data_IF_474316633370
#
_entry.id   IF_474316633370
#
_cell.length_a   1.000
_cell.length_b   1.000
_cell.length_c   1.000
_cell.angle_alpha   90.00
_cell.angle_beta   90.00
_cell.angle_gamma   90.00
#
_symmetry.space_group_name_H-M   'P 1'
#
loop_
_entity.id
_entity.type
_entity.pdbx_description
1 polymer ?
#
# COMPACT_ATOMS: atom_id res chain seq x y z
N UNK A 1 -35.12 -53.39 12.06
CA UNK A 1 -35.16 -53.23 10.69
C UNK A 1 -33.99 -52.22 10.17
N UNK A 2 -32.64 -52.25 10.20
CA UNK A 2 -32.38 -53.01 9.33
C UNK A 2 -32.93 -53.15 7.44
N UNK A 3 -31.73 -52.23 6.99
CA UNK A 3 -31.40 -52.57 5.70
C UNK A 3 -30.34 -51.41 5.51
N UNK A 4 -28.94 -52.16 5.49
CA UNK A 4 -27.83 -51.97 4.58
C UNK A 4 -28.29 -52.82 2.60
N UNK A 5 -27.53 -51.90 1.90
CA UNK A 5 -27.08 -52.24 1.06
C UNK A 5 -26.16 -51.35 -0.73
N UNK A 6 -25.24 -50.66 -0.49
CA UNK A 6 -24.03 -51.43 -1.42
C UNK A 6 -24.56 -50.86 -2.62
N UNK A 7 -23.63 -50.13 -3.44
CA UNK A 7 -22.78 -50.79 -4.37
C UNK A 7 -22.27 -50.39 -5.97
N UNK A 8 -21.24 -49.51 -5.87
CA UNK A 8 -20.52 -49.26 -6.68
C UNK A 8 -20.41 -49.05 -8.43
N UNK A 9 -19.70 -48.13 -8.71
CA UNK A 9 -19.05 -48.27 -10.54
C UNK A 9 -19.69 -48.24 -11.61
N UNK A 10 -19.09 -46.89 -12.32
CA UNK A 10 -18.83 -47.43 -13.78
C UNK A 10 -18.26 -46.21 -14.19
N UNK A 11 -16.81 -45.98 -14.51
CA UNK A 11 -16.07 -45.27 -15.02
C UNK A 11 -16.49 -45.01 -16.78
N UNK A 12 -15.99 -43.74 -17.70
CA UNK A 12 -15.13 -43.66 -18.43
C UNK A 12 -16.05 -43.43 -19.74
N UNK A 13 -15.61 -42.13 -20.30
CA UNK A 13 -15.33 -41.55 -21.81
C UNK A 13 -16.41 -41.29 -22.62
N UNK A 14 -15.85 -40.08 -23.12
CA UNK A 14 -15.38 -39.70 -25.09
C UNK A 14 -14.54 -38.70 -25.66
N UNK A 15 -13.78 -39.01 -26.20
CA UNK A 15 -12.54 -38.41 -26.62
C UNK A 15 -13.03 -38.85 -28.05
N UNK A 16 -13.44 -37.93 -29.13
CA UNK A 16 -13.05 -38.45 -30.74
C UNK A 16 -11.70 -37.76 -31.40
N UNK A 17 -11.56 -39.54 -31.89
CA UNK A 17 -10.29 -39.66 -33.00
C UNK A 17 -10.42 -39.62 -34.13
N UNK A 18 -10.88 -38.91 -34.95
CA UNK A 18 -10.79 -39.22 -36.61
C UNK A 18 -9.66 -40.21 -36.87
N UNK A 19 -9.37 -41.54 -37.81
CA UNK A 19 -8.77 -42.38 -38.23
C UNK A 19 -8.86 -41.62 -40.20
N UNK A 20 -8.31 -42.39 -41.04
CA UNK A 20 -7.41 -43.52 -41.02
C UNK A 20 -6.40 -42.98 -42.40
N UNK A 21 -4.93 -43.80 -42.56
CA UNK A 21 -4.59 -44.43 -43.37
C UNK A 21 -4.61 -44.20 -45.24
N UNK A 22 -3.78 -44.19 -45.72
CA UNK A 22 -3.07 -45.73 -46.45
C UNK A 22 -1.49 -45.30 -46.80
N UNK A 23 -0.82 -46.53 -47.10
CA UNK A 23 0.37 -46.14 -46.98
C UNK A 23 0.98 -47.22 -48.39
N UNK A 24 2.58 -48.07 -48.73
CA UNK A 24 3.05 -47.05 -49.95
C UNK A 24 3.67 -48.31 -51.06
N UNK A 25 4.56 -47.49 -52.22
CA UNK A 25 5.55 -48.23 -52.61
C UNK A 25 6.55 -47.73 -53.80
N UNK A 26 7.93 -48.59 -52.95
CA UNK A 26 8.94 -48.84 -53.81
C UNK A 26 9.46 -48.40 -54.88
N UNK A 27 11.32 -47.87 -55.08
CA UNK A 27 12.79 -48.05 -55.73
C UNK A 27 12.78 -47.37 -56.56
N UNK A 28 14.21 -47.35 -56.67
CA UNK A 28 14.64 -47.58 -57.98
C UNK A 28 15.63 -46.23 -58.91
N UNK A 29 17.35 -45.83 -57.68
CA UNK A 29 18.39 -46.18 -58.45
C UNK A 29 18.45 -44.98 -59.82
N UNK A 30 19.88 -44.81 -59.71
CA UNK A 30 21.11 -44.15 -60.62
C UNK A 30 21.36 -43.21 -61.03
N UNK A 31 22.19 -42.29 -61.19
CA UNK A 31 23.08 -41.15 -61.88
C UNK A 31 23.13 -41.04 -63.15
N UNK A 32 23.62 -39.80 -63.48
CA UNK A 32 24.95 -38.82 -63.64
C UNK A 32 24.75 -37.79 -64.36
N UNK A 33 25.93 -37.05 -64.25
CA UNK A 33 26.80 -35.68 -65.20
C UNK A 33 26.21 -34.83 -65.59
N UNK A 34 27.07 -34.08 -64.66
CA UNK A 34 26.97 -32.40 -64.95
C UNK A 34 27.04 -31.58 -66.38
N UNK A 35 26.79 -30.16 -66.80
CA UNK A 35 27.82 -29.64 -66.56
C UNK A 35 27.63 -27.95 -65.92
N UNK A 36 28.34 -27.32 -65.38
CA UNK A 36 28.81 -25.85 -65.08
C UNK A 36 27.80 -24.73 -65.89
N UNK A 37 27.49 -23.75 -65.00
CA UNK A 37 27.88 -22.07 -65.30
C UNK A 37 26.71 -21.41 -64.89
N UNK A 38 27.15 -20.72 -64.33
CA UNK A 38 26.25 -19.27 -63.80
C UNK A 38 25.34 -19.68 -62.75
N UNK A 39 25.08 -19.79 -61.33
CA UNK A 39 24.42 -19.44 -60.62
C UNK A 39 24.49 -19.33 -59.10
N UNK A 40 25.34 -18.58 -58.88
CA UNK A 40 26.22 -18.38 -57.27
C UNK A 40 26.11 -17.30 -57.15
N UNK A 41 24.84 -16.50 -57.76
CA UNK A 41 25.03 -14.96 -57.13
C UNK A 41 23.56 -14.22 -56.69
N UNK A 42 22.58 -15.23 -57.14
CA UNK A 42 21.24 -15.53 -56.26
C UNK A 42 20.65 -16.07 -55.11
N UNK A 43 21.75 -16.57 -54.42
CA UNK A 43 21.63 -17.46 -53.50
C UNK A 43 22.48 -17.23 -52.39
N UNK A 44 23.50 -16.29 -52.56
CA UNK A 44 23.98 -15.78 -51.72
C UNK A 44 23.45 -14.28 -51.42
N UNK A 45 22.44 -14.16 -51.73
CA UNK A 45 21.53 -12.36 -51.60
C UNK A 45 20.45 -13.09 -51.07
N UNK A 46 19.68 -13.98 -51.14
CA UNK A 46 19.03 -14.66 -50.44
C UNK A 46 19.48 -15.47 -48.65
N UNK A 47 20.65 -15.53 -48.75
CA UNK A 47 20.89 -15.72 -47.51
C UNK A 47 21.76 -14.87 -46.48
N UNK A 48 22.54 -13.26 -47.07
CA UNK A 48 22.06 -12.48 -46.93
C UNK A 48 21.02 -11.65 -46.25
N UNK A 49 19.80 -11.62 -47.02
CA UNK A 49 18.77 -11.36 -46.49
C UNK A 49 18.15 -12.46 -45.55
N UNK A 50 18.75 -12.96 -45.46
CA UNK A 50 18.06 -14.19 -43.75
C UNK A 50 18.99 -13.57 -42.96
N UNK A 51 20.38 -13.87 -42.89
CA UNK A 51 20.83 -13.18 -42.24
C UNK A 51 21.40 -12.18 -41.50
N UNK A 52 20.63 -11.02 -42.38
CA UNK A 52 20.39 -9.56 -41.91
C UNK A 52 19.05 -9.46 -41.04
N UNK A 53 18.11 -10.23 -41.56
CA UNK A 53 16.73 -10.78 -40.66
C UNK A 53 17.25 -10.83 -39.42
N UNK A 54 18.07 -12.53 -39.32
CA UNK A 54 18.20 -12.46 -38.01
C UNK A 54 19.45 -11.17 -37.01
N UNK A 55 20.24 -10.95 -37.72
CA UNK A 55 20.81 -10.30 -37.06
C UNK A 55 20.58 -8.75 -36.85
N UNK A 56 19.00 -8.04 -37.09
CA UNK A 56 18.21 -7.29 -36.99
C UNK A 56 17.12 -7.27 -36.29
N UNK A 57 16.40 -8.87 -35.71
CA UNK A 57 16.11 -9.38 -35.00
C UNK A 57 16.58 -9.02 -33.91
N UNK A 58 18.09 -9.57 -33.11
CA UNK A 58 19.16 -9.83 -32.88
C UNK A 58 19.56 -8.38 -31.84
N UNK A 59 19.68 -7.40 -32.89
CA UNK A 59 19.80 -5.83 -32.54
C UNK A 59 18.80 -5.19 -32.03
N UNK A 60 17.49 -5.90 -32.51
CA UNK A 60 16.37 -5.07 -32.12
C UNK A 60 15.95 -5.68 -30.42
N UNK A 61 15.95 -6.79 -30.55
CA UNK A 61 16.47 -7.58 -28.77
C UNK A 61 17.09 -6.74 -28.25
N UNK A 62 18.54 -6.77 -28.02
CA UNK A 62 19.66 -6.29 -27.64
C UNK A 62 18.61 -4.62 -27.10
N UNK A 63 18.42 -3.61 -28.05
CA UNK A 63 18.35 -2.50 -27.95
C UNK A 63 17.06 -2.88 -26.61
N UNK A 64 16.14 -3.52 -27.15
CA UNK A 64 14.63 -3.54 -25.80
C UNK A 64 15.33 -3.87 -24.32
N UNK A 65 16.30 -5.22 -23.93
CA UNK A 65 16.68 -5.59 -22.80
C UNK A 65 17.77 -4.54 -22.77
N UNK A 66 18.45 -4.04 -22.99
CA UNK A 66 18.98 -2.37 -22.91
C UNK A 66 18.20 -1.85 -22.20
N UNK A 67 17.08 -1.10 -22.73
CA UNK A 67 16.21 -0.17 -22.37
C UNK A 67 15.84 -0.50 -21.04
N UNK A 68 15.51 -1.94 -21.26
CA UNK A 68 14.43 -2.57 -19.90
C UNK A 68 15.55 -2.33 -18.63
N UNK A 69 16.94 -3.12 -18.79
CA UNK A 69 18.01 -2.92 -17.82
C UNK A 69 17.65 -1.22 -16.97
N UNK A 70 18.17 -0.39 -18.68
CA UNK A 70 17.49 0.60 -18.04
C UNK A 70 16.99 1.46 -17.14
N UNK A 71 15.53 1.37 -17.16
CA UNK A 71 14.09 1.64 -16.66
C UNK A 71 14.38 0.38 -15.52
N UNK A 72 14.86 -0.24 -15.38
CA UNK A 72 15.14 -1.01 -13.66
C UNK A 72 16.21 -0.26 -12.85
N UNK A 73 17.17 0.09 -13.67
CA UNK A 73 18.37 1.18 -12.96
C UNK A 73 17.58 2.72 -12.10
N UNK A 74 16.76 3.02 -13.22
CA UNK A 74 15.43 3.77 -13.16
C UNK A 74 14.90 4.14 -11.86
N UNK A 75 13.92 2.99 -11.64
CA UNK A 75 13.33 2.49 -11.28
C UNK A 75 13.79 2.45 -9.52
N UNK A 76 14.53 2.09 -9.61
CA UNK A 76 15.92 1.89 -7.99
C UNK A 76 15.95 3.20 -7.78
N UNK A 77 16.29 4.57 -8.53
CA UNK A 77 16.91 5.52 -8.58
C UNK A 77 15.75 6.36 -7.91
N UNK A 78 14.81 6.25 -8.68
CA UNK A 78 13.81 7.41 -8.54
C UNK A 78 12.56 7.00 -7.73
N UNK A 79 12.63 5.66 -7.74
CA UNK A 79 11.21 5.09 -6.89
C UNK A 79 11.23 3.57 -5.96
N UNK A 80 12.62 3.59 -5.36
CA UNK A 80 13.38 3.12 -4.16
C UNK A 80 12.25 2.24 -3.78
N UNK A 81 10.94 2.75 -3.11
CA UNK A 81 9.90 2.29 -2.49
C UNK A 81 8.67 2.28 -3.08
N UNK A 82 8.44 1.42 -3.77
CA UNK A 82 7.09 1.47 -4.58
C UNK A 82 5.45 1.91 -3.61
N UNK A 83 6.06 2.06 -2.30
CA UNK A 83 4.19 2.28 -0.91
C UNK A 83 4.75 3.82 -1.35
N UNK A 84 5.35 4.59 -1.22
CA UNK A 84 5.59 6.10 -1.86
C UNK A 84 5.42 6.41 -2.83
N UNK A 85 6.57 6.12 -4.00
CA UNK A 85 6.87 6.51 -4.82
C UNK A 85 6.70 5.50 -5.89
N UNK A 86 6.48 5.74 -7.29
CA UNK A 86 5.84 4.28 -8.07
C UNK A 86 6.70 4.76 -9.53
N UNK A 87 7.49 3.95 -10.33
CA UNK A 87 7.85 4.05 -11.76
C UNK A 87 7.56 2.22 -12.27
N UNK A 88 6.18 2.74 -12.77
CA UNK A 88 5.86 1.06 -13.73
C UNK A 88 5.49 1.34 -15.05
N UNK A 89 6.65 0.83 -15.79
CA UNK A 89 7.12 1.37 -17.27
C UNK A 89 6.83 -0.17 -17.72
N UNK A 90 6.46 -0.54 -19.16
CA UNK A 90 6.21 -1.19 -19.59
C UNK A 90 7.00 -1.04 -21.10
N UNK A 91 7.97 -1.82 -21.72
CA UNK A 91 8.14 -1.82 -23.03
C UNK A 91 7.66 -2.91 -24.21
N UNK A 92 6.96 -2.07 -25.22
CA UNK A 92 6.35 -3.09 -25.93
C UNK A 92 6.83 -2.21 -27.73
N UNK A 93 7.26 -3.56 -28.33
CA UNK A 93 8.09 -3.68 -29.26
C UNK A 93 7.23 -3.60 -30.51
N UNK A 94 7.11 -2.31 -31.35
CA UNK A 94 6.31 -2.51 -32.86
C UNK A 94 7.81 -2.97 -34.09
N UNK A 95 6.56 -2.55 -35.33
CA UNK A 95 7.96 -3.45 -36.47
C UNK A 95 8.90 -2.54 -36.34
N UNK A 96 8.93 -1.54 -36.10
CA UNK A 96 10.28 -0.45 -35.93
C UNK A 96 10.24 0.96 -34.65
N UNK A 97 9.65 -0.06 -33.76
CA UNK A 97 9.52 1.53 -32.51
C UNK A 97 9.68 0.26 -31.34
N UNK A 98 10.04 1.26 -30.60
CA UNK A 98 9.65 0.35 -29.17
C UNK A 98 8.59 2.05 -28.63
N UNK A 99 7.55 1.40 -27.51
CA UNK A 99 6.42 1.61 -27.23
C UNK A 99 6.90 1.62 -25.54
N UNK A 100 7.20 3.10 -24.81
CA UNK A 100 6.76 2.95 -23.45
C UNK A 100 5.43 3.44 -22.99
N UNK A 101 5.01 2.81 -22.33
CA UNK A 101 3.80 2.39 -21.49
C UNK A 101 3.53 2.70 -19.95
N UNK A 102 2.17 2.58 -19.14
CA UNK A 102 2.25 2.72 -18.04
C UNK A 102 2.10 3.82 -17.30
N UNK A 103 2.85 4.08 -16.33
CA UNK A 103 2.79 5.83 -15.23
C UNK A 103 3.54 5.49 -14.35
N UNK A 104 4.01 6.92 -13.90
CA UNK A 104 4.73 7.04 -12.64
C UNK A 104 4.11 8.32 -11.77
N UNK A 105 4.33 8.20 -10.35
CA UNK A 105 4.30 9.49 -9.69
C UNK A 105 5.51 10.94 -9.27
N UNK A 106 6.31 10.23 -10.06
CA UNK A 106 7.47 10.88 -10.31
C UNK A 106 7.91 11.67 -11.39
N UNK A 107 7.96 13.04 -11.09
CA UNK A 107 7.84 14.03 -12.41
C UNK A 107 9.53 14.02 -13.01
N UNK A 108 10.49 14.29 -11.91
CA UNK A 108 11.63 13.62 -12.65
C UNK A 108 12.04 12.33 -13.77
N UNK A 109 11.39 11.54 -13.14
CA UNK A 109 11.33 10.02 -13.61
C UNK A 109 10.95 10.40 -14.91
N UNK A 110 9.72 11.28 -15.08
CA UNK A 110 8.73 10.97 -16.32
C UNK A 110 9.40 11.94 -17.21
N UNK A 111 10.03 12.91 -16.88
CA UNK A 111 10.91 13.97 -17.42
C UNK A 111 12.08 13.59 -18.45
N UNK A 112 12.83 12.23 -17.89
CA UNK A 112 13.81 11.53 -17.72
C UNK A 112 13.19 10.55 -19.11
N UNK A 113 11.87 10.02 -19.14
CA UNK A 113 11.41 9.00 -19.90
C UNK A 113 11.25 10.15 -20.99
N UNK A 114 10.68 11.49 -21.02
CA UNK A 114 10.67 12.17 -22.16
C UNK A 114 11.52 12.77 -22.78
N UNK A 115 12.81 13.04 -22.31
CA UNK A 115 14.07 13.12 -22.81
C UNK A 115 14.49 12.16 -23.89
N UNK A 116 13.94 11.02 -23.15
CA UNK A 116 14.75 9.75 -23.96
C UNK A 116 14.48 9.35 -25.57
N UNK A 117 12.85 9.47 -25.00
CA UNK A 117 12.07 9.56 -26.43
C UNK A 117 12.02 10.65 -27.23
N UNK A 118 12.40 11.59 -26.64
CA UNK A 118 12.73 12.92 -27.47
C UNK A 118 14.48 12.92 -28.37
N UNK A 119 15.21 11.85 -27.78
CA UNK A 119 16.73 11.67 -28.28
C UNK A 119 16.63 10.60 -29.78
N UNK A 120 15.70 9.76 -29.19
CA UNK A 120 15.38 8.47 -29.91
C UNK A 120 14.11 8.43 -31.07
N UNK A 121 14.02 8.77 -31.93
CA UNK A 121 12.41 9.14 -32.82
C UNK A 121 12.15 7.41 -33.02
N UNK A 122 12.43 6.28 -32.87
CA UNK A 122 12.01 4.78 -32.90
C UNK A 122 11.71 4.87 -31.35
N UNK A 123 11.45 5.42 -30.63
CA UNK A 123 11.13 5.52 -29.13
C UNK A 123 10.28 6.13 -28.45
N UNK A 124 8.63 5.45 -28.37
CA UNK A 124 7.46 6.60 -28.31
C UNK A 124 6.93 6.33 -26.88
N UNK A 125 6.53 7.61 -25.97
CA UNK A 125 6.69 7.75 -24.42
C UNK A 125 5.35 8.09 -24.47
N UNK A 126 4.06 6.71 -24.13
CA UNK A 126 2.92 7.00 -23.41
C UNK A 126 2.75 6.68 -22.10
N UNK A 127 3.85 6.78 -21.62
CA UNK A 127 4.08 6.84 -19.16
C UNK A 127 2.94 8.15 -19.27
N UNK A 128 2.35 7.72 -18.34
CA UNK A 128 1.45 8.62 -17.81
C UNK A 128 2.01 9.63 -16.33
N UNK A 129 2.46 10.53 -15.85
CA UNK A 129 2.40 11.11 -14.92
C UNK A 129 1.45 11.45 -13.98
N UNK A 130 0.83 10.23 -13.09
CA UNK A 130 0.06 10.64 -12.12
C UNK A 130 0.42 11.56 -11.26
N UNK A 131 -0.88 12.06 -10.41
CA UNK A 131 -0.80 13.32 -9.10
C UNK A 131 -1.20 14.83 -9.74
N UNK A 132 -1.07 14.84 -11.33
CA UNK A 132 -0.95 15.83 -11.84
C UNK A 132 -2.73 16.53 -11.82
N UNK A 133 -3.63 15.98 -11.24
CA UNK A 133 -5.03 16.34 -11.25
C UNK A 133 -5.57 16.65 -9.93
N UNK A 134 -6.16 17.88 -10.11
CA UNK A 134 -7.20 17.56 -8.91
C UNK A 134 -7.92 17.23 -8.38
N UNK A 135 -7.87 15.14 -8.19
CA UNK A 135 -8.85 13.99 -7.69
C UNK A 135 -8.79 13.94 -6.66
N UNK A 136 -9.59 14.26 -6.01
CA UNK A 136 -9.67 13.68 -4.00
C UNK A 136 -10.74 12.91 -3.96
N UNK A 137 -10.79 12.42 -3.09
CA UNK A 137 -11.71 11.24 -2.29
C UNK A 137 -11.54 11.60 -0.73
N UNK A 138 -13.05 11.54 -0.05
CA UNK A 138 -12.96 11.14 1.85
C UNK A 138 -13.41 9.60 1.59
N UNK A 139 -12.64 9.23 2.29
CA UNK A 139 -13.11 8.07 2.82
C UNK A 139 -14.95 7.76 3.33
N UNK A 140 -15.71 7.25 3.06
CA UNK A 140 -17.04 7.49 3.46
C UNK A 140 -17.72 5.81 4.31
N UNK A 141 -16.81 4.94 4.73
CA UNK A 141 -16.97 4.12 5.53
C UNK A 141 -16.03 4.41 6.94
N UNK A 142 -16.28 3.89 8.32
CA UNK A 142 -15.82 4.17 9.31
C UNK A 142 -14.07 3.05 8.91
N UNK A 143 -14.06 2.36 7.90
CA UNK A 143 -12.67 1.47 8.06
C UNK A 143 -12.33 1.36 6.37
N UNK A 144 -11.74 1.77 5.84
CA UNK A 144 -11.92 1.66 4.53
C UNK A 144 -10.74 0.67 4.30
N UNK A 145 -10.55 -0.88 3.78
CA UNK A 145 -9.12 -1.76 3.19
C UNK A 145 -8.73 -0.65 1.93
N UNK A 146 -7.67 -0.88 2.37
CA UNK A 146 -6.56 -0.71 1.22
C UNK A 146 -5.57 -1.60 1.21
N UNK A 147 -5.16 -2.41 -0.48
CA UNK A 147 -4.71 -3.41 -1.15
C UNK A 147 -3.37 -3.43 -1.50
N UNK A 148 -2.51 -4.05 -2.00
CA UNK A 148 -1.02 -3.90 -2.49
C UNK A 148 -1.39 -3.89 -4.48
N UNK A 149 -2.58 -4.52 -4.56
CA UNK A 149 -3.05 -4.73 -6.10
C UNK A 149 -4.44 -4.23 -5.97
N UNK A 150 -5.33 -4.41 -6.98
CA UNK A 150 -6.84 -4.13 -7.58
C UNK A 150 -7.11 -5.55 -6.99
N UNK A 151 -8.36 -5.70 -6.54
CA UNK A 151 -9.22 -6.84 -6.08
C UNK A 151 -9.41 -7.63 -4.34
N UNK A 152 -10.48 -8.26 -4.73
CA UNK A 152 -10.40 -8.75 -3.39
C UNK A 152 -9.69 -9.76 -1.98
N UNK A 153 -8.90 -10.16 -3.40
CA UNK A 153 -7.95 -11.64 -2.82
C UNK A 153 -6.63 -11.24 -2.37
N UNK A 154 -6.30 -9.60 -3.21
CA UNK A 154 -4.39 -9.17 -3.05
C UNK A 154 -4.76 -9.17 -1.42
N UNK A 155 -3.51 -8.64 -0.98
CA UNK A 155 -2.96 -8.73 0.32
C UNK A 155 -3.64 -7.06 0.75
N UNK A 156 -4.39 -7.14 2.01
CA UNK A 156 -4.43 -5.98 2.96
C UNK A 156 -2.97 -5.50 3.47
N UNK A 157 -2.82 -4.38 3.05
CA UNK A 157 -1.47 -3.47 3.21
C UNK A 157 -1.76 -2.58 4.46
N UNK A 158 -2.63 -2.00 4.39
CA UNK A 158 -3.25 -0.74 5.11
C UNK A 158 -4.59 -0.30 4.61
N UNK A 159 -5.27 0.84 6.28
CA UNK A 159 -6.58 1.07 6.25
C UNK A 159 -6.66 2.76 6.23
N UNK A 160 -7.65 3.18 6.10
CA UNK A 160 -7.84 4.14 5.87
C UNK A 160 -9.58 4.76 6.98
N UNK A 161 -9.59 6.00 7.61
CA UNK A 161 -11.10 6.32 8.66
C UNK A 161 -11.39 7.30 7.79
N UNK A 162 -12.73 6.96 8.05
CA UNK A 162 -14.02 7.84 7.63
C UNK A 162 -13.60 9.18 7.86
N UNK A 163 -13.88 9.50 6.71
CA UNK A 163 -13.70 11.17 6.43
C UNK A 163 -12.03 11.96 6.23
N UNK A 164 -11.36 10.92 6.52
CA UNK A 164 -9.94 11.18 5.75
C UNK A 164 -9.48 10.88 4.48
N UNK A 165 -8.96 12.47 3.43
CA UNK A 165 -8.33 12.76 2.34
C UNK A 165 -8.07 11.91 2.47
N UNK A 166 -7.79 12.03 0.34
CA UNK A 166 -7.28 10.64 -0.28
C UNK A 166 -6.88 12.35 -1.55
N UNK A 167 -5.56 11.67 -2.23
CA UNK A 167 -5.24 11.70 -3.35
C UNK A 167 -6.07 10.50 -4.59
N UNK A 168 -6.74 10.49 -5.04
CA UNK A 168 -6.76 9.97 -6.52
C UNK A 168 -6.00 9.88 -7.73
N UNK A 169 -5.28 8.94 -7.82
CA UNK A 169 -4.16 9.07 -8.76
C UNK A 169 -4.64 8.29 -9.72
N UNK A 170 -5.02 7.01 -10.03
CA UNK A 170 -5.69 6.24 -11.18
C UNK A 170 -6.27 5.93 -10.56
N UNK A 171 -7.12 5.03 -11.84
CA UNK A 171 -8.59 3.89 -11.67
C UNK A 171 -8.38 3.00 -12.13
N UNK A 172 -8.81 1.76 -11.93
CA UNK A 172 -8.44 0.19 -12.88
C UNK A 172 -9.86 -0.61 -11.95
N UNK A 173 -10.77 -0.96 -13.15
CA UNK A 173 -12.15 -1.42 -12.70
C UNK A 173 -12.62 -1.64 -11.23
N UNK A 174 -12.91 -0.49 -11.12
CA UNK A 174 -13.31 0.12 -9.60
C UNK A 174 -12.71 0.49 -7.94
N UNK A 175 -11.73 -0.39 -8.10
CA UNK A 175 -10.53 0.55 -7.80
C UNK A 175 -9.28 1.71 -8.14
N UNK A 176 -9.26 2.13 -6.79
CA UNK A 176 -8.83 3.66 -6.93
C UNK A 176 -7.06 3.19 -6.37
N UNK A 177 -6.00 3.68 -7.28
CA UNK A 177 -5.21 3.77 -6.75
C UNK A 177 -4.83 5.49 -6.11
N UNK A 178 -4.44 5.50 -4.60
CA UNK A 178 -4.82 6.33 -3.90
C UNK A 178 -3.47 6.69 -3.01
N UNK A 179 -3.41 7.90 -2.75
CA UNK A 179 -2.37 8.39 -1.76
C UNK A 179 -2.81 8.80 -0.51
N UNK A 180 -2.42 8.35 0.79
CA UNK A 180 -3.51 8.29 1.99
C UNK A 180 -1.91 9.14 2.88
N UNK A 181 -2.49 10.32 3.30
CA UNK A 181 -1.80 11.55 4.59
C UNK A 181 -0.62 10.93 4.60
N UNK A 182 0.20 9.60 5.39
CA UNK A 182 1.11 8.91 5.34
C UNK A 182 2.07 9.36 3.94
N UNK A 183 1.49 9.20 2.92
CA UNK A 183 2.44 9.16 1.48
C UNK A 183 1.84 7.50 0.95
N UNK A 184 1.24 6.54 1.82
CA UNK A 184 1.01 5.49 1.50
C UNK A 184 0.08 5.66 -0.07
N UNK A 185 0.73 4.47 -0.82
CA UNK A 185 0.56 4.34 -2.25
C UNK A 185 0.11 3.04 -2.53
N UNK A 186 -1.47 3.05 -2.49
CA UNK A 186 -1.80 1.46 -3.00
C UNK A 186 -3.71 1.36 -3.23
N UNK A 187 -4.22 0.46 -3.10
CA UNK A 187 -4.96 0.11 -4.24
C UNK A 187 -6.61 0.62 -3.05
N UNK A 188 -7.37 1.25 -3.26
CA UNK A 188 -8.76 1.11 -2.58
C UNK A 188 -9.94 1.12 -3.10
N UNK A 189 -11.26 0.36 -3.03
CA UNK A 189 -12.26 0.32 -3.42
C UNK A 189 -13.24 1.44 -3.83
N UNK A 190 -13.54 1.37 -4.82
CA UNK A 190 -14.35 2.54 -5.16
C UNK A 190 -15.83 2.57 -4.22
N UNK A 191 -16.11 1.73 -3.81
CA UNK A 191 -17.66 1.91 -2.93
C UNK A 191 -16.68 2.45 -1.91
N UNK A 192 -15.56 2.84 -1.21
CA UNK A 192 -15.40 2.56 0.12
C UNK A 192 -15.05 4.69 -0.35
N UNK A 193 -15.24 5.50 -0.85
CA UNK A 193 -14.65 6.20 -1.45
C UNK A 193 -15.64 7.51 -1.59
N UNK A 194 -15.98 8.54 -1.39
CA UNK A 194 -16.87 9.34 -2.24
C UNK A 194 -15.87 10.58 -2.89
N UNK A 195 -15.73 10.47 -3.87
CA UNK A 195 -15.14 11.42 -4.96
C UNK A 195 -15.12 12.88 -4.59
N UNK A 196 -14.47 13.73 -4.36
CA UNK A 196 -14.27 15.10 -3.97
C UNK A 196 -13.62 16.12 -5.12
N UNK A 197 -13.00 17.20 -5.30
CA UNK A 197 -13.02 18.31 -5.70
C UNK A 197 -12.40 19.38 -4.59
N UNK A 198 -11.56 20.26 -4.42
CA UNK A 198 -11.14 21.20 -3.78
C UNK A 198 -12.26 21.96 -2.83
N UNK A 199 -13.25 22.39 -3.68
CA UNK A 199 -14.16 22.97 -2.62
C UNK A 199 -15.28 21.94 -2.10
N UNK A 200 -15.12 20.85 -2.38
CA UNK A 200 -15.79 19.76 -1.56
C UNK A 200 -15.23 19.71 -0.46
N UNK A 201 -13.43 19.43 -0.15
CA UNK A 201 -12.75 19.21 0.42
C UNK A 201 -12.63 20.79 1.60
N UNK A 202 -12.84 21.84 1.00
CA UNK A 202 -13.00 23.36 2.35
C UNK A 202 -13.87 22.91 2.56
N UNK A 203 -14.87 22.66 2.40
CA UNK A 203 -16.51 22.44 2.47
C UNK A 203 -16.56 21.70 3.68
N UNK A 204 -16.07 20.60 3.84
CA UNK A 204 -15.56 18.70 4.72
C UNK A 204 -14.70 19.54 5.92
N UNK A 205 -13.92 20.25 5.55
CA UNK A 205 -12.46 21.35 6.65
C UNK A 205 -12.84 22.02 7.26
N UNK A 206 -14.31 21.92 8.01
CA UNK A 206 -14.80 23.35 8.37
C UNK A 206 -14.99 23.44 9.98
N UNK A 207 -15.22 24.58 10.47
CA UNK A 207 -15.49 24.70 11.88
C UNK A 207 -16.58 23.72 12.47
N UNK A 208 -17.18 23.09 11.80
CA UNK A 208 -18.25 21.70 12.02
C UNK A 208 -17.78 20.12 12.09
N UNK A 209 -16.45 20.53 11.67
CA UNK A 209 -15.87 18.93 11.09
C UNK A 209 -15.66 18.60 12.91
N UNK A 210 -16.37 17.36 13.29
CA UNK A 210 -15.80 16.73 14.04
C UNK A 210 -15.22 15.49 14.36
N UNK A 211 -14.36 14.83 15.47
CA UNK A 211 -13.60 13.37 15.50
C UNK A 211 -14.45 12.60 16.24
N UNK A 212 -14.87 11.19 16.10
CA UNK A 212 -15.25 10.38 17.05
C UNK A 212 -14.15 9.89 17.84
N UNK A 213 -13.96 10.33 19.28
CA UNK A 213 -13.39 9.77 20.68
C UNK A 213 -13.61 8.75 21.03
N UNK A 214 -14.32 7.77 21.11
CA UNK A 214 -14.48 6.29 21.67
C UNK A 214 -13.64 5.64 20.86
N UNK A 215 -13.57 4.54 20.99
CA UNK A 215 -12.83 3.33 20.16
C UNK A 215 -13.91 2.92 19.45
N UNK A 216 -15.53 2.66 19.75
CA UNK A 216 -16.32 2.37 18.93
C UNK A 216 -17.78 3.16 19.28
N UNK A 217 -18.24 3.69 18.37
CA UNK A 217 -19.71 4.63 18.53
C UNK A 217 -20.52 4.15 17.03
N UNK A 218 -21.44 4.61 17.02
CA UNK A 218 -22.28 4.29 16.26
C UNK A 218 -23.02 5.79 15.39
N UNK A 219 -23.57 6.06 14.23
CA UNK A 219 -24.43 6.75 13.48
C UNK A 219 -25.95 6.09 13.82
N UNK A 220 -26.83 6.85 14.66
CA UNK A 220 -28.18 6.18 14.51
C UNK A 220 -29.13 6.42 13.58
N UNK A 221 -29.83 6.38 13.09
CA UNK A 221 -31.27 7.05 12.09
C UNK A 221 -31.93 7.86 13.14
N UNK A 222 -32.06 7.68 14.08
CA UNK A 222 -32.58 8.45 15.26
C UNK A 222 -32.08 8.36 16.55
N UNK A 223 -32.09 9.62 17.66
CA UNK A 223 -31.71 9.32 19.28
C UNK A 223 -32.14 8.01 19.79
N UNK A 224 -31.59 7.34 20.41
CA UNK A 224 -32.02 5.80 20.64
C UNK A 224 -32.68 4.96 19.97
N UNK A 225 -32.62 5.32 18.70
CA UNK A 225 -32.67 3.45 17.98
C UNK A 225 -32.12 2.21 18.04
N UNK A 226 -32.44 1.73 17.68
CA UNK A 226 -31.40 0.26 17.23
C UNK A 226 -30.87 0.44 15.91
N UNK A 227 -31.62 0.74 14.90
CA UNK A 227 -31.19 0.90 13.44
C UNK A 227 -30.13 2.14 13.35
N UNK A 228 -28.67 1.24 12.42
CA UNK A 228 -27.65 2.47 12.76
C UNK A 228 -27.13 2.66 11.24
N UNK A 229 -26.68 3.98 10.79
CA UNK A 229 -26.59 3.95 9.43
C UNK A 229 -25.31 3.74 9.20
N UNK A 230 -24.16 3.86 10.49
CA UNK A 230 -22.57 3.27 10.38
C UNK A 230 -22.10 2.90 11.94
N UNK A 231 -21.29 2.25 11.91
CA UNK A 231 -20.70 2.19 12.62
C UNK A 231 -19.47 3.58 12.56
N UNK A 232 -18.95 3.77 13.64
CA UNK A 232 -17.90 5.05 13.83
C UNK A 232 -16.71 3.94 14.64
N UNK A 233 -15.68 4.36 14.74
CA UNK A 233 -14.36 3.74 15.27
C UNK A 233 -13.54 5.81 15.84
N UNK A 234 -12.48 5.70 16.72
CA UNK A 234 -12.05 6.93 17.38
C UNK A 234 -11.15 7.41 16.28
N UNK A 235 -11.02 8.43 15.81
CA UNK A 235 -10.66 9.39 14.76
C UNK A 235 -11.09 9.25 13.50
N UNK A 236 -12.52 8.68 13.35
CA UNK A 236 -13.38 8.73 12.58
C UNK A 236 -13.96 10.21 12.12
N UNK A 237 -13.96 10.81 11.17
CA UNK A 237 -14.44 12.08 11.17
C UNK A 237 -15.80 12.48 10.38
N UNK A 238 -16.26 13.33 10.74
CA UNK A 238 -17.62 13.54 10.29
C UNK A 238 -17.68 15.30 10.95
N UNK A 239 -19.24 15.64 9.93
CA UNK A 239 -19.20 16.84 10.51
C UNK A 239 -20.62 17.15 10.85
N UNK A 240 -20.98 17.71 12.17
CA UNK A 240 -22.37 18.52 12.70
C UNK A 240 -23.52 19.28 12.05
N UNK A 241 -24.59 18.93 11.57
CA UNK A 241 -25.78 19.96 10.98
C UNK A 241 -26.29 20.97 12.39
N UNK A 242 -25.42 21.32 13.39
CA UNK A 242 -25.98 21.70 14.31
C UNK A 242 -27.09 21.73 15.36
N UNK A 243 -28.29 20.56 14.80
CA UNK A 243 -29.31 19.78 15.09
C UNK A 243 -29.07 19.08 16.26
N UNK A 244 -29.65 19.08 17.47
CA UNK A 244 -29.56 18.58 18.56
C UNK A 244 -31.05 17.81 19.28
N UNK A 245 -30.61 16.78 19.79
CA UNK A 245 -31.81 16.02 20.16
C UNK A 245 -31.61 14.95 21.29
N UNK A 246 -32.05 14.88 22.33
CA UNK A 246 -31.69 13.84 23.59
C UNK A 246 -30.46 13.26 23.59
N UNK A 247 -29.75 14.29 23.89
CA UNK A 247 -28.53 14.04 23.72
C UNK A 247 -27.32 13.99 23.17
N UNK A 248 -27.91 14.14 21.74
CA UNK A 248 -27.15 13.44 20.32
C UNK A 248 -27.78 15.05 19.37
N UNK A 249 -26.68 15.11 18.85
CA UNK A 249 -26.05 15.24 17.59
C UNK A 249 -26.23 14.95 16.51
N UNK A 250 -26.96 15.64 15.40
CA UNK A 250 -27.09 14.85 13.75
C UNK A 250 -26.18 15.49 13.58
N UNK A 251 -25.37 14.38 12.64
CA UNK A 251 -24.11 14.15 11.81
C UNK A 251 -23.94 14.17 10.48
N UNK A 252 -23.54 14.65 9.69
CA UNK A 252 -23.19 14.56 7.89
C UNK A 252 -21.93 13.57 7.93
N UNK A 253 -22.25 12.53 7.25
CA UNK A 253 -21.05 11.34 6.60
C UNK A 253 -20.43 12.23 5.28
N UNK A 254 -19.38 11.86 4.89
CA UNK A 254 -18.71 12.19 3.33
C UNK A 254 -19.54 11.78 2.35
N UNK A 255 -20.52 10.87 2.47
CA UNK A 255 -21.43 10.76 1.01
C UNK A 255 -22.35 11.52 1.45
N UNK A 256 -23.07 12.31 2.57
CA UNK A 256 -23.85 13.05 2.61
C UNK A 256 -25.36 12.16 3.17
N UNK A 257 -25.14 11.25 3.43
CA UNK A 257 -26.16 10.72 4.85
C UNK A 257 -25.60 11.18 6.11
N UNK A 258 -26.69 11.25 6.65
CA UNK A 258 -27.23 11.79 7.64
C UNK A 258 -27.34 10.78 9.09
N UNK A 259 -27.42 10.64 10.21
CA UNK A 259 -27.53 10.09 11.40
C UNK A 259 -27.62 10.99 12.47
N UNK A 260 -27.25 10.48 13.93
CA UNK A 260 -27.46 10.93 15.18
C UNK A 260 -26.44 10.28 15.61
N UNK A 261 -25.46 10.82 16.67
CA UNK A 261 -24.47 10.47 17.35
C UNK A 261 -24.48 10.83 18.89
N UNK A 262 -23.86 10.42 20.07
CA UNK A 262 -24.16 10.95 21.27
C UNK A 262 -23.33 12.11 20.93
N UNK A 263 -23.65 13.26 21.88
CA UNK A 263 -22.54 14.75 21.87
C UNK A 263 -21.34 14.62 22.40
N UNK A 264 -21.46 13.62 23.54
CA UNK A 264 -20.30 13.24 24.21
C UNK A 264 -19.01 11.95 23.13
N UNK A 265 -19.46 11.68 22.22
CA UNK A 265 -18.37 10.99 21.67
C UNK A 265 -17.69 11.81 20.64
N UNK A 266 -18.43 12.75 20.58
CA UNK A 266 -17.72 13.97 19.54
C UNK A 266 -16.68 15.24 20.09
N UNK A 267 -15.40 15.21 19.50
CA UNK A 267 -14.89 16.41 19.71
C UNK A 267 -14.26 17.39 18.50
N UNK A 268 -14.60 18.84 18.94
CA UNK A 268 -13.89 19.56 17.33
C UNK A 268 -12.90 18.65 16.68
N UNK A 269 -12.39 18.78 15.20
CA UNK A 269 -11.41 18.01 14.65
C UNK A 269 -10.05 18.78 15.42
N UNK A 270 -9.92 20.90 15.58
CA UNK A 270 -8.78 20.77 15.96
C UNK A 270 -8.04 20.34 16.88
N UNK A 271 -8.79 19.62 18.18
CA UNK A 271 -8.10 19.15 19.34
C UNK A 271 -7.52 17.81 18.61
N UNK A 272 -7.98 17.21 17.39
CA UNK A 272 -7.02 16.03 17.42
C UNK A 272 -6.10 16.72 15.91
N UNK A 273 -6.37 17.53 15.33
CA UNK A 273 -5.55 18.11 13.95
C UNK A 273 -3.99 18.59 14.37
N UNK A 274 -3.98 19.71 15.55
CA UNK A 274 -3.11 21.00 15.76
C UNK A 274 -2.67 20.71 16.96
N UNK A 275 -2.14 19.74 17.98
CA UNK A 275 -1.51 19.31 19.03
C UNK A 275 -0.54 20.39 19.14
N UNK A 276 -0.42 20.39 20.32
CA UNK A 276 1.11 21.75 20.45
C UNK A 276 2.92 21.00 20.63
N UNK A 277 2.78 19.99 21.10
CA UNK A 277 3.83 18.82 21.14
C UNK A 277 3.38 17.29 20.92
N UNK A 278 3.66 16.22 21.11
CA UNK A 278 4.05 15.09 21.06
C UNK A 278 4.00 14.59 22.39
N UNK A 279 2.75 14.36 22.89
CA UNK A 279 2.43 14.06 24.53
C UNK A 279 2.11 12.31 24.44
N UNK A 280 4.01 12.07 24.83
CA UNK A 280 4.50 10.76 24.98
C UNK A 280 3.70 9.61 26.04
N UNK A 281 3.11 10.16 27.05
CA UNK A 281 2.14 9.87 27.63
C UNK A 281 0.77 9.17 27.18
N UNK A 282 0.15 10.26 26.55
CA UNK A 282 -0.72 10.13 26.10
C UNK A 282 -1.14 9.06 24.81
N UNK A 283 -0.03 9.48 24.09
CA UNK A 283 0.44 8.22 22.97
C UNK A 283 0.46 7.10 23.53
N UNK A 284 0.46 6.70 24.98
CA UNK A 284 1.15 5.44 25.08
C UNK A 284 0.08 5.41 26.33
N UNK A 285 -0.71 6.56 26.71
CA UNK A 285 -1.88 5.88 27.08
C UNK A 285 -3.30 5.36 26.27
N UNK A 286 -3.40 5.65 24.95
CA UNK A 286 -3.73 5.18 23.44
C UNK A 286 -3.69 4.27 23.30
N UNK A 287 -2.34 3.81 23.47
CA UNK A 287 -1.40 2.31 23.13
C UNK A 287 -1.87 1.59 24.21
N UNK A 288 -2.01 1.37 25.34
CA UNK A 288 -2.47 0.62 26.47
C UNK A 288 -4.20 0.07 26.38
N UNK A 289 -4.69 1.45 25.92
CA UNK A 289 -6.64 1.40 25.31
C UNK A 289 -6.87 0.05 24.36
N UNK A 290 -5.54 -0.50 23.83
CA UNK A 290 -5.58 -1.16 23.00
C UNK A 290 -5.33 -2.63 23.21
N UNK A 291 -4.73 -2.73 24.65
CA UNK A 291 -4.32 -4.35 25.18
C UNK A 291 -5.34 -5.65 24.47
N UNK A 292 -5.31 -6.59 24.90
CA UNK A 292 -6.23 -7.45 24.23
C UNK A 292 -6.89 -7.62 23.04
N UNK A 293 -6.72 -6.43 21.82
CA UNK A 293 -7.15 -6.31 20.25
C UNK A 293 -6.35 -7.60 20.06
N UNK A 294 -7.26 -7.94 18.80
CA UNK A 294 -6.57 -8.83 18.57
C UNK A 294 -5.80 -8.68 17.40
N UNK A 295 -4.11 -9.46 16.77
CA UNK A 295 -3.79 -8.63 15.73
C UNK A 295 -4.19 -9.15 14.19
N UNK A 296 -4.02 -8.06 13.33
CA UNK A 296 -4.43 -8.23 11.97
C UNK A 296 -3.65 -7.56 11.25
N UNK A 297 -3.04 -8.43 10.20
CA UNK A 297 -1.88 -7.99 9.14
C UNK A 297 -3.03 -6.84 8.31
N UNK A 298 -2.15 -6.02 8.07
CA UNK A 298 -2.39 -4.61 7.46
C UNK A 298 -3.59 -3.42 8.07
N UNK A 299 -3.78 -4.18 9.47
CA UNK A 299 -4.99 -3.55 10.26
C UNK A 299 -4.22 -1.83 10.70
N UNK A 300 -5.05 -0.72 10.79
CA UNK A 300 -4.49 0.51 10.78
C UNK A 300 -5.55 1.29 11.63
N UNK A 301 -6.82 0.17 12.56
CA UNK A 301 -7.74 1.30 13.32
C UNK A 301 -7.67 0.78 14.46
N UNK A 302 -8.85 1.13 15.49
CA UNK A 302 -8.99 0.41 16.41
C UNK A 302 -10.13 -0.60 16.67
N UNK A 303 -10.44 -1.50 15.46
CA UNK A 303 -11.00 -2.49 15.45
C UNK A 303 -9.67 -3.85 15.53
N UNK A 304 -8.63 -3.66 14.58
CA UNK A 304 -7.43 -4.37 15.21
C UNK A 304 -6.14 -3.60 13.92
N UNK A 305 -5.37 -4.02 14.87
CA UNK A 305 -4.26 -3.59 14.10
C UNK A 305 -2.91 -4.87 13.81
N UNK A 306 -2.17 -4.24 13.27
CA UNK A 306 -0.23 -4.94 12.63
C UNK A 306 0.52 -4.53 13.73
N UNK A 307 1.66 -4.65 13.95
CA UNK A 307 2.48 -3.90 14.94
C UNK A 307 2.75 -2.43 14.68
N UNK A 308 2.59 -2.33 13.60
CA UNK A 308 3.72 -0.62 12.89
C UNK A 308 1.77 -0.18 12.47
N UNK A 309 1.03 -0.77 12.74
CA UNK A 309 -0.13 -0.01 12.64
C UNK A 309 -0.85 0.11 14.09
N UNK A 310 -0.43 -0.17 14.97
CA UNK A 310 -0.58 0.11 16.12
C UNK A 310 -0.09 1.36 16.74
N UNK A 311 1.01 1.09 16.06
CA UNK A 311 2.19 2.65 16.20
C UNK A 311 1.55 3.39 16.03
N UNK A 312 0.91 3.68 14.24
CA UNK A 312 0.28 4.79 13.82
C UNK A 312 -0.81 4.93 14.17
N UNK A 313 -1.61 4.12 14.90
CA UNK A 313 -3.16 4.72 15.56
C UNK A 313 -2.73 5.15 16.56
N UNK A 314 -2.04 4.47 17.01
CA UNK A 314 -1.67 5.75 18.43
C UNK A 314 -1.34 7.17 18.35
N UNK A 315 -0.69 6.96 17.53
CA UNK A 315 0.15 8.38 17.07
C UNK A 315 -1.12 9.44 16.52
N UNK A 316 -1.55 8.67 15.61
CA UNK A 316 -3.57 9.68 14.68
C UNK A 316 -4.04 10.00 15.77
N UNK A 317 -4.44 8.99 16.97
CA UNK A 317 -5.01 9.04 17.85
C UNK A 317 -4.80 10.46 18.36
N UNK A 318 -3.16 10.76 18.93
CA UNK A 318 -2.94 11.63 19.59
C UNK A 318 -2.55 12.65 18.47
N UNK A 319 -2.73 12.90 17.35
CA UNK A 319 -3.13 14.27 16.17
C UNK A 319 -1.43 14.24 15.19
N UNK A 320 -0.61 13.10 15.37
CA UNK A 320 0.63 12.82 14.55
C UNK A 320 0.53 11.76 13.68
N UNK A 321 0.53 11.73 12.17
CA UNK A 321 0.51 10.75 11.34
C UNK A 321 2.28 11.04 10.99
N UNK A 322 2.37 9.61 10.88
CA UNK A 322 3.65 8.38 11.00
C UNK A 322 3.50 7.56 9.32
N UNK A 323 4.68 7.09 9.48
CA UNK A 323 5.09 5.67 8.28
C UNK A 323 4.38 5.03 8.80
N UNK A 324 3.65 4.31 7.49
CA UNK A 324 2.95 3.23 7.84
C UNK A 324 3.77 1.78 8.18
N UNK A 325 4.57 1.84 7.68
CA UNK A 325 5.30 0.28 7.95
C UNK A 325 6.28 -0.08 8.63
N UNK A 326 6.94 -0.78 9.26
CA UNK A 326 7.75 -0.64 10.45
C UNK A 326 8.98 -0.50 9.65
N UNK A 327 9.36 -1.17 8.30
CA UNK A 327 10.35 -0.55 7.70
C UNK A 327 10.61 0.46 7.18
N UNK A 328 9.58 1.53 7.21
CA UNK A 328 9.76 3.18 7.31
C UNK A 328 9.44 3.75 8.54
N UNK A 329 8.56 3.26 9.48
CA UNK A 329 8.84 3.84 10.84
C UNK A 329 10.41 4.01 11.48
N UNK A 330 11.31 3.24 11.17
CA UNK A 330 12.64 3.03 11.58
C UNK A 330 13.48 4.46 11.05
N UNK A 331 13.12 5.02 10.38
CA UNK A 331 13.97 6.41 9.55
C UNK A 331 13.34 7.52 9.79
N UNK A 332 12.04 7.81 10.95
CA UNK A 332 10.96 8.63 11.53
C UNK A 332 11.86 8.46 13.20
N UNK A 333 11.83 10.28 13.60
CA UNK A 333 12.14 10.30 14.45
C UNK A 333 13.82 10.81 14.42
N UNK A 334 14.58 10.83 16.04
CA UNK A 334 15.65 10.35 16.16
C UNK A 334 16.23 9.04 16.81
N UNK A 335 17.66 9.17 16.07
CA UNK A 335 18.03 7.59 16.66
C UNK A 335 18.48 7.88 18.19
N UNK A 336 18.45 6.64 19.14
CA UNK A 336 18.63 6.38 20.30
C UNK A 336 19.31 5.17 20.63
N UNK A 337 20.75 5.30 20.75
CA UNK A 337 21.66 4.02 21.34
C UNK A 337 20.66 3.11 21.81
N UNK A 338 21.51 1.84 21.47
CA UNK A 338 20.91 0.55 22.27
C UNK A 338 22.33 0.15 23.06
N UNK A 339 22.09 0.00 24.03
CA UNK A 339 22.64 -0.85 24.77
C UNK A 339 22.09 -2.21 25.94
N UNK A 340 22.95 -2.94 26.85
CA UNK A 340 22.41 -4.16 27.57
C UNK A 340 21.48 -4.00 28.36
N UNK A 341 21.82 -2.59 29.17
CA UNK A 341 20.87 -2.35 30.02
C UNK A 341 19.51 -1.69 29.73
N UNK A 342 19.48 -0.70 28.48
CA UNK A 342 18.62 0.16 27.59
C UNK A 342 18.66 1.77 28.66
N UNK A 343 19.81 2.03 28.90
CA UNK A 343 20.35 2.86 29.60
C UNK A 343 19.81 4.46 28.97
N UNK A 344 20.18 4.20 27.67
CA UNK A 344 19.26 5.36 26.95
C UNK A 344 17.94 5.85 26.39
N UNK A 345 17.49 4.71 26.86
CA UNK A 345 15.77 4.10 26.19
C UNK A 345 14.74 5.21 26.88
N UNK A 346 14.10 5.69 26.81
CA UNK A 346 13.22 6.49 26.97
C UNK A 346 11.82 5.81 27.14
N UNK A 347 10.46 5.95 28.12
CA UNK A 347 9.18 5.11 27.64
C UNK A 347 8.84 6.12 26.31
N UNK A 348 7.93 5.20 25.46
CA UNK A 348 7.40 5.83 24.18
C UNK A 348 8.50 5.70 23.05
N UNK A 349 9.90 5.25 23.44
CA UNK A 349 10.94 5.36 22.36
C UNK A 349 10.28 3.91 21.16
N UNK A 350 10.09 4.10 20.03
CA UNK A 350 9.47 3.19 19.41
C UNK A 350 10.81 2.20 19.29
N UNK A 351 11.11 0.49 19.39
CA UNK A 351 11.72 -0.45 19.00
C UNK A 351 11.61 -1.16 18.02
N UNK A 352 12.25 -1.31 17.57
CA UNK A 352 12.33 -1.60 15.52
C UNK A 352 13.03 -3.58 15.87
N UNK A 353 12.55 -4.35 15.48
CA UNK A 353 13.12 -5.82 15.44
C UNK A 353 13.20 -6.19 14.07
N UNK A 354 14.14 -7.27 13.75
CA UNK A 354 13.97 -8.05 12.60
C UNK A 354 15.39 -8.72 12.38
N UNK A 355 15.92 -8.81 11.22
CA UNK A 355 17.54 -9.59 11.09
C UNK A 355 18.09 -8.85 10.08
N UNK A 356 19.33 -9.44 9.56
CA UNK A 356 20.19 -8.69 8.71
C UNK A 356 19.91 -9.55 7.61
N UNK A 357 19.88 -9.11 6.30
CA UNK A 357 20.30 -9.81 4.93
C UNK A 357 21.78 -10.30 4.66
N UNK A 358 21.58 -11.29 3.69
CA UNK A 358 23.35 -11.62 3.34
C UNK A 358 24.09 -10.50 3.17
N UNK A 359 23.62 -9.58 2.43
CA UNK A 359 24.59 -8.16 2.18
C UNK A 359 24.75 -7.42 3.00
N UNK A 360 24.31 -7.88 4.41
CA UNK A 360 24.24 -7.23 5.31
C UNK A 360 23.51 -5.72 6.13
N UNK A 361 22.39 -5.93 4.82
CA UNK A 361 21.52 -4.62 4.90
C UNK A 361 20.54 -5.29 6.15
N UNK A 362 19.96 -4.26 6.91
CA UNK A 362 18.61 -4.63 7.94
C UNK A 362 17.52 -4.74 7.25
N UNK A 363 17.16 -5.70 7.73
CA UNK A 363 15.51 -6.03 7.61
C UNK A 363 14.44 -5.98 8.74
N UNK A 364 14.05 -4.72 9.06
CA UNK A 364 12.81 -4.57 9.94
C UNK A 364 11.48 -5.31 9.98
N UNK A 365 11.14 -5.73 10.30
CA UNK A 365 10.08 -6.96 10.43
C UNK A 365 8.99 -6.28 11.43
N UNK A 366 9.11 -6.33 12.75
CA UNK A 366 8.51 -5.75 13.70
C UNK A 366 8.75 -4.34 14.34
N UNK A 367 7.64 -3.66 15.15
CA UNK A 367 8.28 -2.73 15.72
C UNK A 367 6.88 -2.82 17.34
N UNK A 368 7.38 -1.68 18.18
CA UNK A 368 6.48 -1.89 19.32
C UNK A 368 7.12 -0.55 20.46
N UNK A 369 6.08 -0.22 21.14
CA UNK A 369 6.90 1.16 22.21
C UNK A 369 7.11 0.38 23.56
N UNK A 370 8.75 1.27 23.65
CA UNK A 370 9.60 0.89 25.18
C UNK A 370 8.59 1.43 26.36
N UNK A 371 8.24 0.82 27.40
CA UNK A 371 7.28 1.45 28.40
C UNK A 371 8.65 1.34 29.79
N UNK A 372 10.08 1.09 29.27
CA UNK A 372 10.89 0.97 30.60
C UNK A 372 11.09 0.25 31.28
N UNK A 373 12.22 0.08 31.69
CA UNK A 373 12.79 -1.36 32.12
C UNK A 373 13.32 -2.83 31.60
N UNK A 374 13.25 -2.50 30.25
CA UNK A 374 13.26 -3.07 29.05
C UNK A 374 11.74 -4.32 29.13
N UNK A 375 10.94 -3.26 29.39
CA UNK A 375 9.40 -3.64 29.23
C UNK A 375 9.16 -2.82 27.58
N UNK A 376 8.06 -3.21 26.94
CA UNK A 376 7.68 -3.27 25.45
C UNK A 376 6.23 -3.90 25.14
N UNK A 377 5.09 -2.50 24.67
CA UNK A 377 4.10 -3.14 24.36
C UNK A 377 3.88 -3.30 22.91
N UNK A 378 3.56 -4.26 22.03
CA UNK A 378 2.94 -4.63 20.66
C UNK A 378 2.30 -5.35 20.34
N UNK A 379 1.73 -4.96 19.27
CA UNK A 379 0.96 -6.29 18.25
C UNK A 379 1.55 -7.12 17.64
N UNK A 380 1.42 -8.51 18.08
CA UNK A 380 2.26 -9.32 17.40
C UNK A 380 1.56 -10.56 16.88
N UNK A 381 1.85 -11.07 15.90
CA UNK A 381 1.45 -12.07 15.13
C UNK A 381 1.61 -13.62 15.98
N UNK A 382 3.28 -13.65 16.40
CA UNK A 382 3.46 -14.48 17.90
C UNK A 382 2.65 -14.45 18.61
N UNK A 383 1.76 -13.51 19.41
CA UNK A 383 1.41 -13.06 20.03
C UNK A 383 -0.21 -13.37 20.20
N UNK A 384 -0.79 -12.91 18.71
CA UNK A 384 -2.20 -13.25 18.10
C UNK A 384 -3.21 -11.66 18.91
N UNK A 385 -2.31 -10.72 19.68
CA UNK A 385 -2.89 -9.92 20.26
C UNK A 385 -2.03 -8.74 20.70
N UNK A 386 -2.52 -7.25 20.85
CA UNK A 386 -1.82 -6.47 21.73
C UNK A 386 -1.09 -6.75 22.99
N UNK A 387 -0.31 -6.98 23.44
CA UNK A 387 0.47 -7.55 24.88
C UNK A 387 1.59 -6.18 24.77
N UNK A 388 2.01 -6.80 26.21
CA UNK A 388 3.07 -6.04 27.05
C UNK A 388 3.90 -8.13 27.13
N UNK A 389 5.39 -7.71 26.57
CA UNK A 389 6.62 -8.22 27.18
C UNK A 389 7.94 -7.92 27.34
N UNK A 390 8.32 -8.53 27.84
CA UNK A 390 9.90 -7.90 28.73
C UNK A 390 11.22 -8.54 27.76
N UNK A 391 12.31 -7.84 27.52
CA UNK A 391 13.40 -7.90 26.58
C UNK A 391 14.48 -8.76 28.11
N UNK A 392 14.31 -8.42 29.26
CA UNK A 392 15.19 -8.87 29.97
C UNK A 392 15.10 -10.25 30.36
N UNK A 393 16.41 -10.91 30.46
CA UNK A 393 16.14 -12.95 30.41
C UNK A 393 16.01 -12.76 32.32
N UNK A 394 15.03 -13.46 32.23
CA UNK A 394 14.28 -13.43 34.00
C UNK A 394 13.14 -13.81 34.25
N UNK A 395 12.54 -12.34 33.40
CA UNK A 395 11.10 -12.14 33.68
C UNK A 395 10.58 -13.31 33.22
N UNK A 396 9.07 -13.63 33.74
CA UNK A 396 8.40 -14.13 33.21
C UNK A 396 7.60 -14.26 32.20
N UNK A 397 7.69 -12.88 31.33
CA UNK A 397 7.21 -12.81 30.25
C UNK A 397 7.93 -11.96 29.42
N UNK A 398 9.45 -13.05 29.58
CA UNK A 398 10.59 -13.08 28.69
C UNK A 398 10.65 -13.34 27.15
N UNK A 399 10.65 -12.48 26.18
CA UNK A 399 10.57 -12.40 24.87
C UNK A 399 11.80 -12.95 24.18
N UNK A 400 12.42 -14.02 23.97
CA UNK A 400 13.91 -14.28 24.20
C UNK A 400 13.96 -13.61 22.24
N UNK A 401 13.05 -14.36 21.72
CA UNK A 401 12.90 -14.17 20.57
C UNK A 401 12.87 -12.60 19.65
N UNK A 402 12.19 -11.47 20.48
CA UNK A 402 12.37 -10.33 20.29
C UNK A 402 13.89 -9.33 20.84
N UNK A 403 14.35 -9.85 22.27
CA UNK A 403 15.62 -9.66 22.61
C UNK A 403 16.16 -9.57 21.51
N UNK A 404 16.48 -10.97 21.00
CA UNK A 404 17.59 -11.66 19.83
C UNK A 404 17.55 -10.85 18.44
N UNK A 405 16.30 -10.62 18.36
CA UNK A 405 16.25 -9.77 17.07
C UNK A 405 15.53 -7.67 17.40
N UNK A 406 15.80 -7.51 18.32
CA UNK A 406 16.44 -6.08 18.41
C UNK A 406 17.50 -5.00 17.44
N UNK A 407 16.63 -4.52 17.18
CA UNK A 407 17.89 -3.92 15.82
C UNK A 407 18.29 -2.40 16.23
N UNK A 408 17.19 -1.54 16.44
CA UNK A 408 16.98 -0.47 16.68
C UNK A 408 16.21 0.94 17.65
N UNK A 409 16.40 1.66 17.73
CA UNK A 409 15.06 2.09 18.60
C UNK A 409 14.88 3.83 18.27
N UNK A 410 14.12 4.38 17.89
CA UNK A 410 13.70 5.82 17.45
C UNK A 410 13.16 6.10 18.34
N UNK A 411 13.09 7.13 18.81
CA UNK A 411 12.28 8.56 19.82
C UNK A 411 11.48 9.68 18.59
N UNK A 412 9.99 9.61 18.74
CA UNK A 412 9.75 10.38 17.98
C UNK A 412 9.10 11.20 18.32
N UNK A 413 9.38 12.59 18.20
CA UNK A 413 9.05 14.19 18.57
C UNK A 413 8.57 15.10 17.81
N UNK A 414 7.60 15.45 18.07
CA UNK A 414 7.01 16.67 16.87
C UNK A 414 8.28 17.58 16.22
N UNK A 415 8.27 17.41 15.06
CA UNK A 415 9.13 18.26 14.15
C UNK A 415 10.46 17.40 13.55
N UNK A 416 10.51 15.91 14.42
CA UNK A 416 11.79 15.21 13.58
C UNK A 416 10.83 14.78 12.50
N UNK A 417 12.11 13.85 11.72
CA UNK A 417 11.66 13.41 10.40
C UNK A 417 10.55 12.45 10.52
N UNK A 418 9.46 12.20 9.58
CA UNK A 418 8.25 11.25 9.43
C UNK A 418 7.17 11.75 10.50
N UNK A 419 7.06 12.45 11.78
CA UNK A 419 6.14 12.70 12.65
C UNK A 419 5.74 14.22 12.13
N UNK A 420 4.31 14.26 11.57
CA UNK A 420 3.40 14.78 10.60
C UNK A 420 2.40 15.41 11.69
N UNK A 421 2.06 16.30 12.10
CA UNK A 421 0.77 17.01 12.57
C UNK A 421 -0.44 16.55 11.38
N UNK A 422 -1.57 15.92 12.31
CA UNK A 422 -2.72 15.70 11.17
C UNK A 422 -3.24 16.48 10.27
N UNK A 423 -3.54 18.09 10.60
CA UNK A 423 -3.55 19.21 9.69
C UNK A 423 -2.71 19.40 8.61
N UNK A 424 -1.31 19.27 8.92
CA UNK A 424 -0.59 19.41 7.91
C UNK A 424 -0.52 18.02 6.67
N UNK A 425 -0.37 17.27 7.46
CA UNK A 425 -0.49 15.82 6.33
C UNK A 425 -1.61 15.46 5.51
N UNK A 426 -2.61 16.05 6.01
CA UNK A 426 -4.04 16.12 5.13
C UNK A 426 -3.87 17.57 4.03
N UNK A 427 -3.30 18.65 4.60
CA UNK A 427 -2.97 19.94 3.55
C UNK A 427 -2.27 19.48 2.68
N UNK A 428 -0.76 18.76 2.91
CA UNK A 428 0.17 18.18 1.87
C UNK A 428 -0.71 17.66 1.02
N UNK A 429 -1.93 16.42 0.80
CA UNK A 429 -2.57 15.80 0.11
C UNK A 429 -3.04 16.79 -1.26
N UNK A 430 -3.66 17.89 -1.24
CA UNK A 430 -3.90 18.88 -1.79
C UNK A 430 -2.86 20.45 -2.49
N UNK A 431 -2.02 20.43 -1.37
CA UNK A 431 -1.10 21.99 -1.91
C UNK A 431 -0.28 21.46 -2.63
N UNK A 432 0.20 20.37 -2.78
CA UNK A 432 1.34 19.68 -3.57
C UNK A 432 0.69 19.64 -5.23
N UNK A 433 -0.48 19.98 -5.64
CA UNK A 433 -0.70 19.84 -6.92
C UNK A 433 -0.78 20.75 -7.28
N UNK A 434 -0.50 22.10 -6.44
CA UNK A 434 -0.08 23.96 -7.13
C UNK A 434 0.98 24.11 -7.50
N UNK A 435 2.09 23.25 -6.94
CA UNK A 435 3.55 23.72 -6.62
C UNK A 435 4.57 23.20 -7.29
N UNK A 436 4.32 22.67 -8.32
CA UNK A 436 5.18 21.62 -9.12
C UNK A 436 4.92 21.62 -10.79
#
# INVERSE_FOLDING_TARGET
MHNQINGSLLQDRDIIRYSNNVEPESSGFRAKITPKSMRNLTFYLFLAILFTACASDDRANDRLTALEDQLQEWKGDYAPDRRTDRLEVSVERGQDSLLLSGYTTVAAAWRRLDSLAAADPEIYNEVRLLGQRDSFGLVRVSVANIRTEPGHSQELTSQALMGTPLELLDRDHGWYLVRTPDRYLAWLEEGAIQPADQGTLADWFSDDLRTCVPAQSNVLTAPGASTIVSELVAGDLLQVTGQTRSGHQEVRLPDGRTGWVAAGDLAPYDALATPEAVQTEEVLTTAFAQVGRPYLWGGTSPKAMDCSGFTKTAYYLNGYVIPRDASQQVHAGTDVPLDDDFSALERGDLLFFGNYREDGSERVTHVGFYLGEGRFLHAGADNGYITENSLREGDADYAAHRRNSLLRARRLEEGTPGVVPVAEAFQELYTRSSSR
#
